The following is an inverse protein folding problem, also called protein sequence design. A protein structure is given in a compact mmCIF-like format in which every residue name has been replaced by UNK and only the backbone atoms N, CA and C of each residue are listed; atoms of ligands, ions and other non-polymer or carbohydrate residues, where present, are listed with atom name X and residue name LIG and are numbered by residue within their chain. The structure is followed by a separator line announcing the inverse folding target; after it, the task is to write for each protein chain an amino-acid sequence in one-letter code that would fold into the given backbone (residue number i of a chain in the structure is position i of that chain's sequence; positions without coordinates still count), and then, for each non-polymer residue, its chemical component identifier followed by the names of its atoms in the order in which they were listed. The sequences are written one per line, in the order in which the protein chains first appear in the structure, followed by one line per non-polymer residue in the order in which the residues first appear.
data_IF_243736412160
#
_entry.id   IF_243736412160
#
_cell.length_a   1.000
_cell.length_b   1.000
_cell.length_c   1.000
_cell.angle_alpha   90.00
_cell.angle_beta   90.00
_cell.angle_gamma   90.00
#
_symmetry.space_group_name_H-M   'P 1'
#
loop_
_entity.id
_entity.type
_entity.pdbx_description
1 polymer ?
#
# COMPACT_ATOMS: atom_id res chain seq x y z
N UNK A 1 57.65 -7.70 28.49
CA UNK A 1 56.45 -8.86 28.35
C UNK A 1 55.25 -8.04 28.43
N UNK A 2 54.54 -7.47 27.00
CA UNK A 2 53.99 -6.19 27.19
C UNK A 2 52.67 -7.41 26.31
N UNK A 3 51.42 -7.50 26.95
CA UNK A 3 50.18 -8.36 26.36
C UNK A 3 49.57 -7.36 25.48
N UNK A 4 49.52 -7.33 24.42
CA UNK A 4 48.70 -7.00 23.59
C UNK A 4 47.19 -7.15 24.10
N UNK A 5 46.28 -6.47 24.48
CA UNK A 5 44.87 -6.59 24.23
C UNK A 5 44.00 -6.51 23.07
N UNK A 6 44.09 -7.50 22.22
CA UNK A 6 42.93 -7.05 20.82
C UNK A 6 41.75 -7.16 21.29
N UNK A 7 40.91 -5.53 21.15
CA UNK A 7 39.91 -5.71 20.92
C UNK A 7 39.03 -5.98 19.35
N UNK A 8 38.56 -7.32 19.93
CA UNK A 8 37.40 -7.44 18.96
C UNK A 8 35.85 -6.54 18.82
N UNK A 9 36.53 -5.60 18.29
CA UNK A 9 35.18 -4.87 17.60
C UNK A 9 34.26 -6.27 16.86
N UNK A 10 32.80 -6.74 17.60
CA UNK A 10 32.10 -7.38 16.68
C UNK A 10 31.31 -6.59 15.87
N UNK A 11 31.42 -6.38 14.97
CA UNK A 11 30.58 -5.86 13.46
C UNK A 11 28.88 -6.57 13.74
N UNK A 12 28.33 -5.70 14.65
CA UNK A 12 26.59 -6.56 14.49
C UNK A 12 26.65 -6.57 13.54
N UNK A 13 26.31 -7.58 12.13
CA UNK A 13 25.96 -7.60 11.61
C UNK A 13 24.64 -7.77 11.07
N UNK A 14 23.49 -6.76 11.09
CA UNK A 14 22.19 -6.52 11.24
C UNK A 14 21.86 -7.76 10.35
N UNK A 15 20.80 -8.75 10.59
CA UNK A 15 20.58 -10.00 9.17
C UNK A 15 19.76 -9.03 8.78
N UNK A 16 19.68 -8.36 7.72
CA UNK A 16 18.53 -8.10 6.56
C UNK A 16 17.78 -9.22 6.34
N UNK A 17 16.25 -8.75 6.20
CA UNK A 17 15.60 -9.79 6.19
C UNK A 17 15.66 -10.74 4.50
N UNK A 18 15.57 -11.57 4.11
CA UNK A 18 15.98 -11.71 2.96
C UNK A 18 14.95 -11.64 2.21
N UNK A 19 13.63 -11.62 2.47
CA UNK A 19 12.21 -10.75 1.52
C UNK A 19 11.75 -10.01 2.41
N UNK A 20 11.60 -8.43 1.58
CA UNK A 20 10.83 -7.46 1.37
C UNK A 20 9.68 -8.07 1.23
N UNK A 21 8.38 -8.23 1.62
CA UNK A 21 7.28 -8.48 0.82
C UNK A 21 5.77 -7.84 1.68
N UNK A 22 5.41 -7.27 0.91
CA UNK A 22 4.06 -6.68 1.45
C UNK A 22 2.82 -7.96 0.70
N UNK A 23 2.36 -8.49 1.50
CA UNK A 23 0.92 -9.59 0.61
C UNK A 23 -0.37 -8.83 1.54
N UNK A 24 -0.94 -8.77 0.02
CA UNK A 24 -2.35 -8.03 0.51
C UNK A 24 -3.60 -9.24 0.12
N UNK A 25 -4.50 -8.99 0.59
CA UNK A 25 -5.84 -9.50 0.45
C UNK A 25 -6.93 -8.61 0.34
N UNK A 26 -7.72 -8.65 -1.08
CA UNK A 26 -9.11 -7.87 -0.93
C UNK A 26 -10.14 -8.49 -1.25
N UNK A 27 -11.57 -8.39 -0.26
CA UNK A 27 -13.37 -8.95 -0.25
C UNK A 27 -13.46 -8.06 -0.77
N UNK A 28 -14.73 -8.27 -1.72
CA UNK A 28 -15.70 -7.45 -1.85
C UNK A 28 -16.97 -7.68 -0.81
N UNK A 29 -17.52 -6.68 -0.36
CA UNK A 29 -18.12 -6.64 0.63
C UNK A 29 -19.51 -6.02 -0.16
N UNK A 30 -20.63 -6.95 -0.73
CA UNK A 30 -21.13 -6.37 -1.49
C UNK A 30 -22.59 -5.60 -0.78
N UNK A 31 -22.96 -5.90 0.73
CA UNK A 31 -23.67 -5.23 1.34
C UNK A 31 -23.53 -3.70 1.94
N UNK A 32 -21.93 -3.58 2.30
CA UNK A 32 -21.47 -2.45 2.19
C UNK A 32 -20.56 -1.53 1.44
N UNK A 33 -20.60 -2.19 -0.14
CA UNK A 33 -20.73 -1.29 -1.31
C UNK A 33 -19.07 -1.03 -0.58
N UNK A 34 -18.27 -1.88 0.04
CA UNK A 34 -16.83 -1.84 -0.06
C UNK A 34 -15.75 -2.96 -0.01
N UNK A 35 -14.71 -2.82 -0.17
CA UNK A 35 -13.40 -3.54 0.18
C UNK A 35 -12.68 -3.68 1.55
N UNK A 36 -12.93 -5.11 2.13
CA UNK A 36 -12.45 -5.98 3.10
C UNK A 36 -11.24 -5.88 2.93
N UNK A 37 -9.95 -4.81 3.65
CA UNK A 37 -8.75 -4.98 3.41
C UNK A 37 -7.89 -5.78 4.18
N UNK A 38 -7.09 -6.68 3.93
CA UNK A 38 -5.92 -7.05 4.99
C UNK A 38 -4.50 -6.74 4.52
N UNK A 39 -3.47 -6.46 5.15
CA UNK A 39 -1.95 -5.80 4.36
C UNK A 39 -1.41 -6.52 5.41
N UNK A 40 -0.54 -7.67 5.43
CA UNK A 40 0.68 -7.67 5.76
C UNK A 40 1.94 -7.58 5.39
N UNK A 41 2.51 -6.87 6.53
CA UNK A 41 3.95 -5.64 6.23
C UNK A 41 4.61 -6.37 7.37
N UNK A 42 6.33 -6.22 7.39
CA UNK A 42 7.07 -6.50 8.13
C UNK A 42 6.47 -4.84 9.05
N UNK A 43 6.92 -5.70 10.40
CA UNK A 43 6.31 -4.08 11.30
C UNK A 43 7.48 -2.98 11.32
N UNK A 44 8.92 -3.03 11.23
CA UNK A 44 10.08 -2.45 11.01
C UNK A 44 10.16 -1.73 9.92
N UNK A 45 9.53 -2.48 8.55
CA UNK A 45 9.62 -1.50 7.67
C UNK A 45 8.92 0.08 7.83
N UNK A 46 7.52 -0.91 8.20
CA UNK A 46 6.78 0.35 8.33
C UNK A 46 6.92 1.47 9.43
N UNK A 47 7.45 1.14 10.77
CA UNK A 47 7.84 1.86 11.42
C UNK A 47 9.34 2.84 10.88
N UNK A 48 10.12 2.28 9.98
CA UNK A 48 10.72 3.04 9.42
C UNK A 48 10.60 4.20 8.47
N UNK A 49 9.69 3.61 7.82
CA UNK A 49 9.01 4.58 6.77
C UNK A 49 8.26 5.76 7.39
N UNK A 50 7.41 5.68 8.54
CA UNK A 50 6.74 6.44 9.08
C UNK A 50 7.73 7.60 10.18
N UNK A 51 8.71 6.90 10.59
CA UNK A 51 9.95 7.81 11.13
C UNK A 51 10.72 8.64 10.27
N UNK A 52 10.87 8.43 8.88
CA UNK A 52 11.14 9.70 8.04
C UNK A 52 10.19 10.39 7.67
N UNK A 53 9.24 10.18 7.31
CA UNK A 53 8.52 10.77 6.93
C UNK A 53 8.20 11.89 8.04
N UNK A 54 7.81 11.61 9.04
CA UNK A 54 7.19 12.03 10.10
C UNK A 54 8.76 12.88 11.35
N UNK A 55 9.70 12.57 10.82
CA UNK A 55 11.46 13.08 11.42
C UNK A 55 11.03 12.68 13.04
N UNK A 56 10.44 12.21 13.17
CA UNK A 56 10.24 11.54 14.50
C UNK A 56 10.39 9.80 14.86
N UNK A 57 11.18 9.72 15.57
CA UNK A 57 11.34 7.89 16.10
C UNK A 57 9.40 7.75 16.26
N UNK A 58 8.70 6.63 15.65
CA UNK A 58 7.63 6.19 15.35
C UNK A 58 7.77 4.48 15.57
N UNK A 59 6.97 4.44 16.88
CA UNK A 59 6.59 2.85 16.94
C UNK A 59 5.13 2.43 16.81
N UNK A 60 5.34 1.27 16.58
CA UNK A 60 3.55 0.76 16.45
C UNK A 60 2.63 0.87 17.68
N UNK A 61 3.39 0.80 18.89
CA UNK A 61 2.96 1.22 20.35
C UNK A 61 2.43 2.41 20.75
N UNK A 62 2.41 3.25 19.96
CA UNK A 62 2.60 4.70 19.74
C UNK A 62 0.84 5.00 19.56
N UNK A 63 -0.11 5.87 20.10
CA UNK A 63 -1.20 5.94 20.51
C UNK A 63 -1.82 6.50 19.05
N UNK A 64 -0.96 7.12 18.07
CA UNK A 64 -1.20 7.92 17.23
C UNK A 64 -0.29 6.83 15.76
N UNK A 65 -0.25 6.21 16.35
CA UNK A 65 0.47 4.51 14.98
C UNK A 65 -0.78 4.71 13.97
N UNK A 66 -1.79 4.19 14.74
CA UNK A 66 -2.98 4.01 13.47
C UNK A 66 -3.54 5.01 12.12
N UNK A 67 -3.40 6.35 12.99
CA UNK A 67 -3.56 7.59 12.22
C UNK A 67 -2.18 7.87 11.51
N UNK A 68 -1.32 7.44 11.74
CA UNK A 68 0.23 8.17 11.10
C UNK A 68 0.47 6.72 10.14
N UNK A 69 -0.23 5.22 9.87
CA UNK A 69 0.20 4.36 9.26
C UNK A 69 -1.30 4.83 8.33
N UNK A 70 -2.41 4.80 8.80
CA UNK A 70 -3.25 5.76 7.61
C UNK A 70 -2.86 6.25 6.56
N UNK A 71 -2.55 7.86 7.20
CA UNK A 71 -2.27 8.55 6.40
C UNK A 71 -0.91 8.02 4.89
N UNK A 72 0.05 7.71 5.37
CA UNK A 72 0.61 6.45 4.81
C UNK A 72 -0.06 5.93 3.89
N UNK A 73 -0.64 4.77 4.45
CA UNK A 73 -1.35 3.75 3.47
C UNK A 73 -2.57 4.81 2.37
N UNK A 74 -3.02 5.51 2.49
CA UNK A 74 -3.75 6.23 1.58
C UNK A 74 -3.24 6.62 0.60
N UNK A 75 -2.04 7.18 0.59
CA UNK A 75 -1.35 7.56 -0.65
C UNK A 75 -0.15 6.06 -1.24
N UNK A 76 -0.52 5.36 -0.64
CA UNK A 76 0.56 3.89 -1.12
C UNK A 76 -0.22 2.59 -1.76
N UNK A 77 -1.73 2.62 -1.07
CA UNK A 77 -2.63 1.36 -1.38
C UNK A 77 -3.98 2.47 -1.65
N UNK A 78 -4.39 2.23 -3.14
CA UNK A 78 -5.67 3.09 -3.82
C UNK A 78 -6.08 2.77 -4.91
N UNK A 79 -7.42 2.70 -5.22
CA UNK A 79 -8.60 2.67 -6.38
C UNK A 79 -8.66 3.51 -7.17
N UNK A 80 -8.36 4.09 -8.55
CA UNK A 80 -8.74 5.44 -9.29
C UNK A 80 -8.55 5.07 -10.28
N UNK A 81 -9.65 5.92 -10.71
CA UNK A 81 -10.17 5.48 -12.35
C UNK A 81 -8.97 6.78 -12.83
N UNK A 82 -8.56 6.44 -14.16
CA UNK A 82 -7.66 7.23 -14.91
C UNK A 82 -8.23 7.14 -16.58
N UNK A 83 -8.75 8.58 -16.95
CA UNK A 83 -9.28 8.51 -18.52
C UNK A 83 -8.26 8.31 -19.82
N UNK A 84 -6.61 8.63 -19.33
CA UNK A 84 -5.44 8.00 -20.29
C UNK A 84 -5.24 6.77 -19.99
N UNK A 85 -6.17 5.86 -20.03
CA UNK A 85 -6.08 4.68 -19.83
C UNK A 85 -5.10 3.62 -20.33
N UNK A 86 -4.02 4.15 -21.29
CA UNK A 86 -3.03 2.96 -21.63
C UNK A 86 -1.33 3.73 -21.18
N UNK A 87 -1.58 5.13 -20.96
CA UNK A 87 0.00 5.30 -20.87
C UNK A 87 0.65 5.41 -19.22
N UNK A 88 1.09 4.07 -19.07
CA UNK A 88 1.23 3.56 -17.63
C UNK A 88 2.41 4.84 -16.86
N UNK A 89 3.34 5.90 -17.77
CA UNK A 89 3.81 6.84 -17.47
C UNK A 89 2.86 8.56 -16.80
N UNK A 90 2.03 8.46 -18.08
CA UNK A 90 0.94 9.30 -16.93
C UNK A 90 0.31 8.85 -16.00
N UNK A 91 -0.38 7.81 -15.65
CA UNK A 91 -0.90 7.59 -14.56
C UNK A 91 0.10 7.69 -13.33
N UNK A 92 1.83 7.17 -13.74
CA UNK A 92 2.70 7.32 -12.36
C UNK A 92 3.03 8.74 -11.94
N UNK A 93 3.01 9.97 -13.24
CA UNK A 93 3.34 10.81 -12.81
C UNK A 93 1.88 12.02 -12.08
N UNK A 94 1.00 11.97 -12.24
CA UNK A 94 -0.37 11.91 -11.81
C UNK A 94 -0.66 10.87 -10.16
N UNK A 95 0.03 9.85 -10.03
CA UNK A 95 0.11 9.61 -8.49
C UNK A 95 1.00 10.49 -7.94
N UNK A 96 2.36 10.30 -8.77
CA UNK A 96 3.42 11.73 -7.94
C UNK A 96 2.95 13.15 -7.93
N UNK A 97 1.60 13.58 -8.13
CA UNK A 97 1.01 14.83 -8.62
C UNK A 97 -0.05 14.92 -7.31
N UNK A 98 -0.83 13.75 -6.57
CA UNK A 98 -1.31 13.34 -5.36
C UNK A 98 -0.63 13.18 -4.33
N UNK A 99 0.19 13.60 -4.29
CA UNK A 99 0.94 14.36 -2.99
C UNK A 99 0.81 15.40 -2.61
N UNK A 100 1.01 15.80 -1.64
CA UNK A 100 -0.43 16.75 -0.61
C UNK A 100 -0.85 17.83 -1.77
N UNK A 101 -1.86 17.80 -2.14
CA UNK A 101 -2.60 18.87 -2.98
C UNK A 101 -2.52 20.42 -2.20
N UNK A 102 -1.84 21.53 -3.11
CA UNK A 102 -1.80 22.64 -2.50
C UNK A 102 -3.04 23.58 -2.14
N UNK A 103 -4.33 22.97 -2.73
CA UNK A 103 -5.84 23.61 -2.36
C UNK A 103 -6.54 23.17 -1.82
N UNK A 104 -7.80 23.00 -1.24
CA UNK A 104 -9.05 22.44 -1.06
C UNK A 104 -9.84 22.22 -2.04
N UNK A 105 -9.24 22.77 -2.92
CA UNK A 105 -10.42 22.52 -4.56
C UNK A 105 -9.64 21.31 -4.92
N UNK A 106 -7.95 21.24 -5.23
CA UNK A 106 -7.87 20.22 -6.02
C UNK A 106 -7.78 18.96 -4.96
N UNK A 107 -7.44 19.33 -3.54
CA UNK A 107 -7.76 18.13 -2.88
C UNK A 107 -9.47 17.35 -2.91
N UNK A 108 -10.10 18.51 -3.06
CA UNK A 108 -12.07 17.90 -3.31
C UNK A 108 -12.08 17.30 -4.47
N UNK A 109 -11.27 17.80 -5.62
CA UNK A 109 -11.15 16.75 -7.10
C UNK A 109 -10.37 16.02 -7.20
N UNK A 110 -9.04 15.79 -6.58
CA UNK A 110 -8.27 14.70 -5.79
C UNK A 110 -9.16 13.44 -5.39
N UNK A 111 -9.88 13.64 -4.29
CA UNK A 111 -10.21 12.50 -3.35
C UNK A 111 -11.79 12.37 -4.25
N UNK A 112 -12.73 12.65 -5.23
CA UNK A 112 -13.78 12.50 -6.19
C UNK A 112 -13.29 11.30 -6.61
N UNK A 113 -11.75 11.11 -7.44
CA UNK A 113 -11.36 10.01 -8.21
C UNK A 113 -10.79 9.11 -7.84
N UNK A 114 -10.29 8.93 -6.56
CA UNK A 114 -9.65 8.07 -5.71
C UNK A 114 -10.38 7.51 -4.84
N UNK A 115 -10.09 6.14 -4.21
CA UNK A 115 -11.12 5.40 -2.88
C UNK A 115 -10.16 6.37 -1.88
N UNK A 116 -11.05 5.58 -0.70
CA UNK A 116 -10.48 6.68 0.79
C UNK A 116 -10.32 5.03 1.50
N UNK A 117 -9.43 5.03 2.30
CA UNK A 117 -9.00 4.01 3.69
C UNK A 117 -9.79 4.57 4.77
N UNK A 118 -10.24 3.19 5.44
CA UNK A 118 -10.84 3.38 6.97
C UNK A 118 -10.18 2.26 7.51
N UNK A 119 -9.41 3.01 8.68
CA UNK A 119 -9.01 2.22 9.55
C UNK A 119 -9.82 0.90 10.64
N UNK A 120 -9.73 -0.02 10.55
CA UNK A 120 -10.46 -1.22 11.37
C UNK A 120 -9.05 -1.82 12.54
N UNK A 121 -8.13 -1.84 12.36
CA UNK A 121 -7.18 -2.22 13.15
C UNK A 121 -5.92 -2.87 12.69
N UNK A 122 -5.01 -3.34 13.42
CA UNK A 122 -3.67 -3.82 13.35
C UNK A 122 -3.55 -5.61 14.61
N UNK A 123 -3.01 -6.02 14.10
CA UNK A 123 -2.63 -7.25 14.98
C UNK A 123 -1.42 -8.10 14.44
N UNK A 124 -0.41 -8.46 15.83
CA UNK A 124 0.82 -8.88 15.35
C UNK A 124 0.60 -10.32 14.94
N UNK A 125 1.42 -10.92 13.93
CA UNK A 125 1.41 -12.65 13.99
C UNK A 125 2.44 -12.90 13.71
N UNK A 126 3.44 -13.53 14.01
CA UNK A 126 4.53 -14.61 13.97
C UNK A 126 5.74 -13.33 13.43
N UNK A 127 5.70 -12.83 13.92
CA UNK A 127 7.18 -11.58 13.39
C UNK A 127 6.25 -10.26 12.42
N UNK A 128 4.90 -10.56 11.69
CA UNK A 128 4.69 -9.86 10.90
C UNK A 128 3.56 -9.07 11.20
N UNK A 129 3.32 -7.35 11.11
CA UNK A 129 1.98 -6.66 11.63
C UNK A 129 0.90 -7.24 10.25
N UNK A 130 -0.12 -7.55 10.46
CA UNK A 130 -1.67 -7.42 9.69
C UNK A 130 -2.27 -5.81 10.16
N UNK A 131 -2.69 -5.19 8.78
CA UNK A 131 -3.38 -3.81 8.94
C UNK A 131 -4.70 -4.47 8.40
N UNK A 132 -5.50 -4.31 8.84
CA UNK A 132 -7.19 -4.37 8.66
C UNK A 132 -7.64 -2.92 8.16
N UNK A 133 -8.17 -2.96 7.14
CA UNK A 133 -8.76 -1.61 6.82
C UNK A 133 -10.18 -1.68 6.00
N UNK A 134 -11.10 -0.11 5.53
CA UNK A 134 -11.87 -0.93 4.84
C UNK A 134 -11.56 0.46 3.64
N UNK A 135 -11.82 0.25 2.26
CA UNK A 135 -11.42 0.80 0.96
C UNK A 135 -12.79 0.87 0.77
N UNK A 136 -13.35 2.23 0.28
CA UNK A 136 -14.29 2.79 0.23
C UNK A 136 -13.87 3.39 -1.49
N UNK A 137 -14.41 2.76 -2.81
CA UNK A 137 -14.17 2.68 -3.84
C UNK A 137 -14.29 4.30 -4.39
N UNK A 138 -13.42 4.89 -5.18
CA UNK A 138 -14.09 6.02 -6.27
C UNK A 138 -15.73 5.55 -6.78
N UNK A 139 -16.26 6.83 -6.38
CA UNK A 139 -17.84 6.69 -7.44
C UNK A 139 -17.58 6.41 -8.78
N UNK A 140 -18.48 5.63 -8.82
CA UNK A 140 -18.66 5.02 -10.00
C UNK A 140 -19.40 5.52 -11.30
N UNK A 141 -17.98 6.16 -12.30
CA UNK A 141 -18.41 7.05 -13.26
C UNK A 141 -17.74 6.99 -14.68
N UNK A 142 -18.24 5.40 -15.24
CA UNK A 142 -17.75 5.03 -16.93
C UNK A 142 -17.08 6.49 -17.52
N UNK A 143 -17.59 7.33 -17.27
CA UNK A 143 -16.50 8.62 -18.26
C UNK A 143 -15.22 8.97 -17.43
N UNK A 144 -14.97 8.19 -16.40
CA UNK A 144 -13.76 8.43 -15.64
C UNK A 144 -12.90 7.76 -15.76
N UNK A 145 -12.94 6.53 -16.90
CA UNK A 145 -11.84 5.40 -17.44
C UNK A 145 -11.85 4.36 -16.50
N UNK A 146 -11.11 3.39 -16.97
CA UNK A 146 -10.85 2.37 -16.91
C UNK A 146 -10.25 2.50 -14.65
N UNK A 147 -10.33 1.35 -14.21
CA UNK A 147 -9.62 1.38 -12.86
C UNK A 147 -8.79 0.92 -12.50
N UNK A 148 -7.65 1.30 -11.74
CA UNK A 148 -6.70 0.86 -11.31
C UNK A 148 -6.11 0.81 -10.33
N UNK A 149 -5.50 -0.28 -9.06
CA UNK A 149 -4.71 -0.41 -7.91
C UNK A 149 -3.77 -0.42 -8.01
N UNK A 150 -3.32 0.79 -7.05
CA UNK A 150 -2.05 1.29 -6.90
C UNK A 150 -1.54 0.50 -5.47
N UNK A 151 -0.39 -0.22 -5.63
CA UNK A 151 0.48 -0.57 -4.78
C UNK A 151 1.55 -0.11 -4.73
N UNK A 152 1.80 0.58 -3.66
CA UNK A 152 3.60 1.41 -3.70
C UNK A 152 4.10 1.13 -2.42
N UNK A 153 3.42 0.26 -1.41
CA UNK A 153 3.81 0.47 -0.15
C UNK A 153 5.20 -0.23 -0.39
N UNK A 154 6.36 0.56 0.19
CA UNK A 154 7.79 0.13 0.51
C UNK A 154 8.46 0.47 -1.06
N UNK A 155 8.01 0.40 -1.85
CA UNK A 155 8.34 -0.29 -3.89
C UNK A 155 9.72 1.20 -3.47
N UNK A 156 9.19 2.48 -3.00
CA UNK A 156 10.55 2.99 -3.59
C UNK A 156 11.62 3.72 -2.35
N UNK A 157 11.58 2.58 -1.03
CA UNK A 157 12.32 2.42 -0.16
C UNK A 157 13.20 1.62 -0.19
N UNK A 158 12.53 0.38 -0.70
CA UNK A 158 13.50 -0.66 -0.15
C UNK A 158 13.38 -1.50 -1.72
N UNK A 159 14.60 -1.56 -2.37
CA UNK A 159 14.93 -2.04 -3.56
C UNK A 159 14.39 -3.07 -4.26
N UNK A 160 14.62 -4.60 -2.74
CA UNK A 160 13.91 -5.94 -3.41
C UNK A 160 12.53 -6.15 -3.25
N UNK A 161 11.77 -5.01 -2.98
CA UNK A 161 10.43 -5.00 -2.99
C UNK A 161 9.38 -5.55 -3.69
N UNK A 162 8.78 -6.72 -3.20
CA UNK A 162 8.17 -7.11 -4.36
C UNK A 162 6.47 -6.87 -2.98
N UNK A 163 5.22 -6.94 -4.13
CA UNK A 163 4.00 -6.50 -3.61
C UNK A 163 3.09 -7.53 -4.07
N UNK A 164 2.12 -7.78 -3.24
CA UNK A 164 0.79 -8.43 -4.31
C UNK A 164 0.18 -8.91 -3.30
N UNK A 165 -0.92 -8.66 -4.32
CA UNK A 165 -2.78 -8.69 -3.65
C UNK A 165 -3.70 -9.76 -4.02
N UNK A 166 -3.95 -10.57 -3.40
CA UNK A 166 -5.18 -11.29 -3.93
C UNK A 166 -6.57 -11.06 -3.93
N UNK A 167 -7.44 -10.61 -4.75
CA UNK A 167 -8.62 -10.39 -4.82
C UNK A 167 -9.83 -11.15 -5.22
N UNK A 168 -10.70 -11.36 -4.17
CA UNK A 168 -11.99 -11.94 -3.96
C UNK A 168 -13.16 -10.72 -4.42
N UNK A 169 -13.49 -11.16 -5.62
CA UNK A 169 -14.77 -10.40 -5.76
C UNK A 169 -16.20 -11.27 -5.64
N UNK A 170 -15.87 -12.45 -5.43
CA UNK A 170 -17.05 -13.65 -5.43
C UNK A 170 -16.39 -14.87 -4.75
N UNK A 171 -17.22 -15.35 -4.11
CA UNK A 171 -16.80 -16.84 -3.82
C UNK A 171 -16.12 -17.63 -4.71
N UNK A 172 -16.53 -16.96 -6.05
CA UNK A 172 -16.04 -18.06 -7.39
C UNK A 172 -15.43 -17.25 -7.77
N UNK A 173 -15.04 -16.25 -7.59
CA UNK A 173 -13.86 -15.31 -8.72
C UNK A 173 -13.29 -14.01 -8.11
N UNK A 174 -12.20 -15.02 -8.44
CA UNK A 174 -10.63 -14.46 -7.75
C UNK A 174 -9.68 -13.92 -8.79
N UNK A 175 -9.02 -13.06 -8.29
CA UNK A 175 -7.67 -12.53 -9.47
C UNK A 175 -6.56 -12.41 -8.19
N UNK A 176 -5.24 -12.38 -8.90
CA UNK A 176 -4.45 -11.66 -8.45
C UNK A 176 -3.45 -10.70 -8.91
N UNK A 177 -2.28 -9.64 -8.13
CA UNK A 177 -1.87 -8.98 -8.75
C UNK A 177 -0.49 -8.26 -8.19
N UNK A 178 0.87 -8.39 -9.11
CA UNK A 178 2.07 -7.99 -8.50
C UNK A 178 2.65 -6.73 -8.81
N UNK A 179 3.25 -6.17 -7.84
CA UNK A 179 4.03 -5.18 -7.99
C UNK A 179 5.24 -5.35 -7.48
N UNK A 180 6.17 -4.38 -7.94
CA UNK A 180 7.52 -4.11 -7.73
C UNK A 180 7.59 -2.65 -8.19
N UNK A 181 8.87 -2.17 -8.13
CA UNK A 181 9.99 -1.15 -8.80
C UNK A 181 9.60 -0.37 -10.04
N UNK A 182 8.71 0.67 -10.38
CA UNK A 182 8.75 0.73 -11.85
C UNK A 182 7.11 0.02 -12.46
N UNK A 183 6.19 -0.35 -11.53
CA UNK A 183 5.12 -1.70 -12.08
C UNK A 183 4.23 -1.17 -10.77
N UNK A 184 4.24 -0.19 -10.04
CA UNK A 184 3.10 -0.49 -9.00
C UNK A 184 1.76 0.16 -9.14
N UNK A 185 1.27 -0.05 -10.61
CA UNK A 185 0.12 0.34 -11.08
C UNK A 185 -0.49 -0.75 -11.92
N UNK A 186 -1.83 -1.15 -11.36
CA UNK A 186 -1.70 -2.41 -12.67
C UNK A 186 -3.70 -1.87 -12.19
N UNK A 187 -4.06 -2.30 -14.36
CA UNK A 187 -5.63 -2.49 -14.32
C UNK A 187 -6.58 -3.34 -13.41
N UNK A 188 -7.26 -2.84 -12.83
CA UNK A 188 -8.42 -3.39 -11.61
C UNK A 188 -9.71 -4.13 -12.53
N UNK A 189 -10.18 -3.31 -12.79
CA UNK A 189 -11.47 -3.98 -13.07
C UNK A 189 -11.34 -4.43 -14.93
N UNK A 190 -10.59 -5.05 -14.99
CA UNK A 190 -10.36 -6.31 -16.32
C UNK A 190 -10.59 -7.72 -15.81
N UNK A 191 -10.46 -7.83 -14.94
CA UNK A 191 -11.10 -9.42 -13.95
C UNK A 191 -12.71 -9.96 -14.02
N UNK A 192 -13.06 -8.80 -14.35
CA UNK A 192 -14.65 -8.63 -14.32
C UNK A 192 -15.59 -8.56 -15.33
N UNK A 193 -14.60 -8.48 -16.37
CA UNK A 193 -15.34 -9.03 -18.08
C UNK A 193 -14.82 -10.05 -18.73
N UNK A 194 -14.39 -11.20 -18.30
CA UNK A 194 -13.92 -12.00 -19.21
C UNK A 194 -14.91 -13.20 -18.82
N UNK A 195 -15.94 -13.21 -17.71
CA UNK A 195 -16.94 -14.55 -17.98
C UNK A 195 -18.67 -14.29 -17.54
N UNK A 196 -19.10 -13.51 -18.87
CA UNK A 196 -20.38 -13.52 -19.10
C UNK A 196 -20.28 -14.61 -20.82
N UNK A 197 -20.52 -15.79 -20.65
CA UNK A 197 -20.93 -16.90 -21.40
C UNK A 197 -21.34 -17.76 -20.75
#
# INVERSE_FOLDING_TARGET
MLLALSAFAGNEVFASHPFHVCVGQMQYNAQASRWEVSLRVHPRDLELALTDIHRRNISREDKDFPEQALDYLENQFLLMHSPDSQDMKVINSRISELAPARSLEEKSKAIASRSRLEWIGMENERGWLWIHLELIPPESDASKGPLYLVHRIFLDRIEAQENSVAILFSRKERGSLQFKKGQAVKLFAQATQGQQD
#
